data_IF_332150943847
#
_entry.id   IF_332150943847
#
_cell.length_a   1.000
_cell.length_b   1.000
_cell.length_c   1.000
_cell.angle_alpha   90.00
_cell.angle_beta   90.00
_cell.angle_gamma   90.00
#
_symmetry.space_group_name_H-M   'P 1'
#
loop_
_entity.id
_entity.type
_entity.pdbx_description
1 polymer ?
#
# COMPACT_ATOMS: atom_id res chain seq x y z
N UNK A 1 -11.37 -2.61 -16.83
CA UNK A 1 -10.48 -3.45 -17.41
C UNK A 1 -11.05 -4.88 -17.55
N UNK A 2 -10.65 -5.53 -17.58
CA UNK A 2 -11.30 -7.31 -17.42
C UNK A 2 -10.70 -8.27 -16.51
N UNK A 3 -11.79 -8.15 -15.40
CA UNK A 3 -11.59 -9.08 -14.10
C UNK A 3 -11.69 -10.41 -14.60
N UNK A 4 -10.96 -11.50 -14.20
CA UNK A 4 -10.98 -12.60 -13.77
C UNK A 4 -12.36 -12.78 -12.91
N UNK A 5 -13.67 -13.80 -14.14
CA UNK A 5 -14.80 -14.22 -13.64
C UNK A 5 -15.07 -14.76 -11.83
N UNK A 6 -14.24 -15.85 -12.15
CA UNK A 6 -14.18 -16.77 -11.19
C UNK A 6 -13.09 -16.85 -9.87
N UNK A 7 -13.08 -15.73 -9.41
CA UNK A 7 -11.84 -15.09 -8.62
C UNK A 7 -12.61 -15.39 -6.87
N UNK A 8 -11.99 -16.44 -6.34
CA UNK A 8 -12.25 -16.21 -4.53
C UNK A 8 -11.93 -14.89 -4.44
N UNK A 9 -10.88 -14.68 -4.14
CA UNK A 9 -10.44 -13.39 -3.74
C UNK A 9 -10.58 -12.26 -4.31
N UNK A 10 -11.15 -10.83 -3.74
CA UNK A 10 -11.08 -9.99 -4.85
C UNK A 10 -10.13 -9.32 -4.69
N UNK A 11 -9.41 -9.39 -3.92
CA UNK A 11 -8.11 -8.52 -3.46
C UNK A 11 -6.87 -9.73 -3.27
N UNK A 12 -6.04 -9.57 -3.15
CA UNK A 12 -4.67 -10.12 -2.29
C UNK A 12 -3.25 -9.21 -2.77
N UNK A 13 -2.58 -9.28 -1.13
CA UNK A 13 -1.52 -8.78 -1.24
C UNK A 13 -0.17 -9.55 -0.54
N UNK A 14 1.02 -9.51 -0.32
CA UNK A 14 1.97 -9.89 0.57
C UNK A 14 2.09 -8.49 1.19
N UNK A 15 2.40 -8.75 2.54
CA UNK A 15 2.89 -7.46 3.61
C UNK A 15 3.74 -7.72 4.98
N UNK A 16 4.10 -7.11 5.03
CA UNK A 16 4.75 -7.29 6.38
C UNK A 16 3.95 -6.85 7.90
N UNK A 17 3.11 -7.38 8.49
CA UNK A 17 2.11 -7.35 9.44
C UNK A 17 2.99 -6.62 10.86
N UNK A 18 2.37 -5.64 11.36
CA UNK A 18 2.89 -5.16 12.28
C UNK A 18 2.29 -4.20 13.32
N UNK A 19 2.34 -3.85 14.25
CA UNK A 19 1.04 -3.46 15.32
C UNK A 19 1.74 -1.66 15.14
N UNK A 20 0.36 -1.04 15.16
CA UNK A 20 0.73 0.64 15.56
C UNK A 20 -0.16 0.38 16.96
N UNK A 21 0.89 1.45 17.40
CA UNK A 21 0.45 1.95 18.98
C UNK A 21 0.30 3.35 18.75
N UNK A 22 -0.98 4.06 19.32
CA UNK A 22 -1.38 5.46 19.19
C UNK A 22 -1.70 5.60 20.36
N UNK A 23 -1.62 6.90 21.15
CA UNK A 23 -1.72 7.41 21.86
C UNK A 23 -3.35 7.79 22.21
N UNK A 24 -3.86 7.73 23.20
CA UNK A 24 -5.47 7.87 23.50
C UNK A 24 -5.17 9.53 23.42
N UNK A 25 -6.78 9.43 23.21
CA UNK A 25 -7.59 11.43 23.33
C UNK A 25 -6.25 12.50 21.76
N UNK A 26 -5.53 11.64 20.84
CA UNK A 26 -4.72 12.48 20.22
C UNK A 26 -4.14 13.17 20.84
N UNK A 27 -3.38 12.92 22.23
CA UNK A 27 -1.93 13.27 22.45
C UNK A 27 -0.32 12.85 22.07
N UNK A 28 0.12 13.79 22.47
CA UNK A 28 2.00 13.43 21.94
C UNK A 28 2.11 11.83 23.21
N UNK A 29 2.96 11.43 21.89
CA UNK A 29 2.84 10.15 22.72
C UNK A 29 4.13 9.78 24.05
N UNK A 30 4.55 11.14 24.35
CA UNK A 30 5.55 11.20 25.24
C UNK A 30 4.65 11.70 26.54
N UNK A 31 3.52 12.28 26.43
CA UNK A 31 2.53 12.88 27.17
C UNK A 31 1.23 11.66 27.72
N UNK A 32 1.11 10.48 27.37
CA UNK A 32 0.41 10.12 27.20
C UNK A 32 0.72 8.24 27.76
N UNK A 33 -0.01 7.99 28.93
CA UNK A 33 0.41 6.26 29.66
C UNK A 33 -0.76 5.27 28.73
N UNK A 34 -1.87 5.64 28.28
CA UNK A 34 -2.93 4.92 27.51
C UNK A 34 -2.13 4.74 26.31
N UNK A 35 -2.18 3.55 25.47
CA UNK A 35 -2.09 3.78 24.13
C UNK A 35 -3.34 1.90 23.62
N UNK A 36 -3.65 2.40 22.17
CA UNK A 36 -4.12 1.15 21.33
C UNK A 36 -3.06 1.06 20.56
N UNK A 37 -3.22 -0.54 20.78
CA UNK A 37 -2.70 -1.57 20.14
C UNK A 37 -3.57 -2.02 18.68
N UNK A 38 -2.80 -1.94 17.58
CA UNK A 38 -3.85 -1.77 16.74
C UNK A 38 -3.06 -2.66 15.50
N UNK A 39 -3.24 -3.81 14.69
CA UNK A 39 -2.83 -4.23 13.36
C UNK A 39 -2.46 -3.59 12.33
N UNK A 40 -1.78 -3.68 11.70
CA UNK A 40 -1.39 -2.43 10.93
C UNK A 40 -0.55 -3.13 9.78
N UNK A 41 -0.82 -3.02 8.38
CA UNK A 41 0.07 -2.59 7.27
C UNK A 41 -0.53 -1.65 6.32
N UNK A 42 0.19 -1.03 5.13
CA UNK A 42 0.14 -0.20 4.44
C UNK A 42 -1.62 -1.31 3.45
N UNK A 43 -0.51 -2.13 2.72
CA UNK A 43 -1.25 -3.34 1.81
C UNK A 43 -2.58 -3.72 2.45
N UNK A 44 -2.45 -4.04 4.29
CA UNK A 44 -3.81 -4.98 4.61
C UNK A 44 -4.54 -3.48 4.81
N UNK A 45 -4.44 -2.54 5.23
CA UNK A 45 -5.56 -1.21 5.20
C UNK A 45 -6.40 -0.73 3.76
N UNK A 46 -5.27 -1.23 2.65
CA UNK A 46 -6.09 -1.07 1.57
C UNK A 46 -7.50 -2.52 1.57
N UNK A 47 -6.65 -3.58 1.52
CA UNK A 47 -7.94 -4.73 1.58
C UNK A 47 -9.31 -4.34 2.32
N UNK A 48 -8.78 -4.08 3.50
CA UNK A 48 -9.62 -3.40 4.85
C UNK A 48 -10.85 -2.60 3.90
N UNK A 49 -10.81 -2.03 3.00
CA UNK A 49 -11.87 -1.17 1.97
C UNK A 49 -13.14 -2.01 1.41
N UNK A 50 -12.06 -3.25 0.53
CA UNK A 50 -13.05 -4.34 0.39
C UNK A 50 -13.52 -5.20 0.84
N UNK A 51 -12.91 -5.53 1.85
CA UNK A 51 -13.25 -6.55 3.03
C UNK A 51 -14.42 -5.85 4.07
N UNK A 52 -14.73 -4.60 4.33
CA UNK A 52 -15.47 -3.70 5.24
C UNK A 52 -16.96 -4.08 4.41
N UNK A 53 -16.24 -3.73 2.57
CA UNK A 53 -17.85 -4.02 2.33
C UNK A 53 -17.91 -5.29 1.03
N UNK A 54 -17.67 -5.98 1.86
CA UNK A 54 -18.78 -7.48 2.19
C UNK A 54 -17.26 -8.56 1.11
N UNK A 55 -16.60 -7.83 0.34
CA UNK A 55 -15.74 -9.12 -0.23
C UNK A 55 -14.87 -9.71 0.33
N UNK A 56 -14.17 -10.81 -0.45
CA UNK A 56 -13.47 -12.10 0.46
C UNK A 56 -11.64 -11.14 -0.06
N UNK A 57 -10.89 -11.12 0.63
CA UNK A 57 -9.68 -10.57 0.45
C UNK A 57 -8.92 -11.19 1.34
N UNK A 58 -7.54 -11.41 0.95
CA UNK A 58 -6.65 -12.37 1.30
C UNK A 58 -5.26 -11.42 1.70
N UNK A 59 -5.01 -12.02 2.52
CA UNK A 59 -3.30 -11.35 3.03
C UNK A 59 -2.52 -12.40 3.26
N UNK A 60 -1.36 -12.24 2.44
CA UNK A 60 0.07 -12.85 2.26
C UNK A 60 1.16 -12.72 3.00
N UNK A 61 1.27 -13.34 4.51
CA UNK A 61 2.13 -12.80 5.16
C UNK A 61 2.90 -13.54 6.61
N UNK A 62 3.79 -13.62 6.95
CA UNK A 62 4.75 -14.22 8.02
C UNK A 62 4.26 -13.87 9.65
N UNK A 63 4.16 -15.03 10.04
CA UNK A 63 4.08 -14.79 11.55
C UNK A 63 5.43 -15.55 12.58
N UNK A 64 5.68 -14.58 13.56
CA UNK A 64 6.49 -15.32 14.18
C UNK A 64 5.89 -15.90 15.60
N UNK A 65 6.59 -17.38 15.19
CA UNK A 65 5.94 -18.30 15.82
C UNK A 65 5.56 -18.23 17.62
N UNK A 66 4.51 -18.95 18.22
CA UNK A 66 4.24 -18.62 19.42
C UNK A 66 4.16 -17.37 20.05
N UNK A 67 4.07 -16.14 19.15
CA UNK A 67 3.95 -14.66 19.31
C UNK A 67 2.89 -14.80 19.82
N UNK A 68 2.27 -13.90 21.45
CA UNK A 68 1.24 -13.12 21.28
C UNK A 68 0.86 -12.46 20.12
N UNK A 69 2.06 -11.47 19.81
CA UNK A 69 1.64 -10.25 18.74
C UNK A 69 1.18 -10.57 18.08
N UNK A 70 1.71 -12.19 17.51
CA UNK A 70 0.98 -12.86 15.83
C UNK A 70 -0.17 -13.70 16.36
N UNK A 71 -0.85 -13.43 17.60
CA UNK A 71 -1.79 -13.50 17.89
C UNK A 71 -3.01 -12.42 17.81
N UNK A 72 -2.79 -11.31 18.36
CA UNK A 72 -3.10 -10.12 18.43
C UNK A 72 -3.76 -9.80 17.20
N UNK A 73 -2.43 -9.91 15.82
CA UNK A 73 -2.79 -9.45 14.56
C UNK A 73 -3.68 -10.25 13.85
N UNK A 74 -3.79 -11.91 13.84
CA UNK A 74 -4.42 -12.58 13.54
C UNK A 74 -6.20 -12.41 14.12
N UNK A 75 -5.69 -12.27 15.48
CA UNK A 75 -7.67 -11.86 15.72
C UNK A 75 -8.14 -10.70 15.31
N UNK A 76 -7.29 -9.28 15.01
CA UNK A 76 -7.52 -8.20 14.23
C UNK A 76 -7.81 -8.60 12.89
N UNK A 77 -7.46 -9.61 12.44
CA UNK A 77 -7.28 -9.54 10.76
C UNK A 77 -8.71 -10.06 10.49
N UNK A 78 -8.75 -11.39 11.79
CA UNK A 78 -10.22 -11.95 11.43
C UNK A 78 -11.43 -10.95 12.08
N UNK A 79 -11.02 -10.31 12.93
CA UNK A 79 -12.47 -9.05 13.04
C UNK A 79 -12.57 -8.06 12.19
N UNK A 80 -11.90 -7.92 11.23
CA UNK A 80 -11.66 -7.15 9.93
C UNK A 80 -12.30 -7.52 9.00
N UNK A 81 -13.15 -9.22 8.70
CA UNK A 81 -13.35 -10.23 7.55
C UNK A 81 -11.94 -10.53 6.53
N UNK A 82 -10.79 -10.28 7.58
CA UNK A 82 -9.94 -10.34 6.55
C UNK A 82 -8.74 -12.19 6.73
N UNK A 83 -9.37 -12.72 5.34
CA UNK A 83 -8.32 -14.12 5.52
C UNK A 83 -6.77 -13.73 5.48
N UNK A 84 -6.35 -14.32 5.93
CA UNK A 84 -4.72 -14.64 5.59
C UNK A 84 -4.14 -16.00 5.29
N UNK A 85 -2.86 -16.05 5.15
CA UNK A 85 -1.68 -17.06 5.05
C UNK A 85 -0.49 -16.26 5.44
N UNK A 86 -0.07 -17.53 6.04
CA UNK A 86 1.25 -16.97 6.59
C UNK A 86 1.90 -17.87 7.33
N UNK A 87 3.41 -18.45 6.66
CA UNK A 87 4.74 -19.07 7.22
C UNK A 87 4.61 -18.77 8.59
N UNK A 88 4.56 -19.41 9.63
CA UNK A 88 5.35 -19.55 10.94
C UNK A 88 6.72 -19.65 11.11
N UNK A 89 7.73 -18.50 11.73
CA UNK A 89 9.37 -18.60 11.92
C UNK A 89 9.35 -18.69 13.44
N UNK A 90 10.38 -19.55 13.84
CA UNK A 90 10.46 -19.32 15.35
C UNK A 90 11.33 -17.71 15.13
N UNK A 91 11.25 -17.12 16.67
CA UNK A 91 11.36 -16.10 17.06
C UNK A 91 13.22 -16.14 16.92
N UNK A 92 13.77 -17.29 17.26
CA UNK A 92 15.72 -17.29 17.56
C UNK A 92 16.10 -16.22 18.49
N UNK A 93 15.45 -16.38 20.07
CA UNK A 93 16.26 -15.96 20.90
C UNK A 93 15.28 -14.17 21.19
N UNK A 94 15.78 -13.42 22.34
CA UNK A 94 15.13 -12.19 22.69
C UNK A 94 15.80 -11.23 21.62
N UNK A 95 16.68 -11.72 20.48
CA UNK A 95 16.72 -10.55 19.79
C UNK A 95 16.86 -11.03 18.20
N UNK A 96 16.15 -11.87 18.18
CA UNK A 96 15.41 -12.56 16.56
C UNK A 96 14.36 -11.94 16.51
N UNK A 97 13.75 -12.40 15.55
CA UNK A 97 12.38 -11.84 15.18
C UNK A 97 11.18 -11.24 15.94
N UNK A 98 10.63 -10.47 15.08
CA UNK A 98 9.51 -9.77 15.60
C UNK A 98 8.17 -8.96 14.73
N UNK A 99 7.48 -8.63 14.79
CA UNK A 99 6.39 -8.07 14.22
C UNK A 99 6.76 -6.60 14.19
N UNK A 100 6.37 -5.77 13.54
CA UNK A 100 7.30 -4.03 13.51
C UNK A 100 6.11 -3.58 14.20
N UNK A 101 6.82 -2.35 15.10
CA UNK A 101 6.01 -1.24 15.79
C UNK A 101 6.12 -0.24 14.87
N UNK A 102 4.53 0.81 14.83
CA UNK A 102 4.73 1.69 14.39
C UNK A 102 3.93 2.84 15.10
N UNK A 103 5.11 3.51 16.26
CA UNK A 103 4.67 4.84 17.11
C UNK A 103 3.94 5.84 16.43
N UNK A 104 2.54 5.93 16.54
CA UNK A 104 1.94 7.18 15.43
C UNK A 104 1.15 7.84 16.45
N UNK A 105 1.58 9.21 16.37
CA UNK A 105 0.75 10.85 16.92
C UNK A 105 0.05 10.87 16.06
N UNK A 106 -1.27 11.22 16.17
CA UNK A 106 -2.46 11.55 14.56
C UNK A 106 -2.28 13.44 14.67
N UNK A 107 -1.45 13.83 15.49
CA UNK A 107 -1.13 15.07 15.61
C UNK A 107 -2.48 16.26 16.32
N UNK A 108 -2.70 17.00 16.81
CA UNK A 108 -3.87 17.79 16.99
C UNK A 108 -3.74 19.64 16.72
N UNK A 109 -4.84 20.22 16.19
CA UNK A 109 -4.26 21.51 15.19
C UNK A 109 -3.32 21.79 14.89
N UNK A 110 -2.34 22.87 15.47
CA UNK A 110 -1.33 22.96 14.97
C UNK A 110 -0.17 22.21 15.47
N UNK A 111 -0.55 21.27 15.84
CA UNK A 111 0.52 19.89 16.10
C UNK A 111 0.78 19.12 15.48
N UNK A 112 1.33 18.91 14.39
CA UNK A 112 1.82 18.01 13.25
C UNK A 112 1.73 17.03 13.94
N UNK A 113 1.57 15.19 12.87
CA UNK A 113 1.24 14.08 13.41
C UNK A 113 2.66 13.76 13.03
N UNK A 114 3.19 13.22 14.25
CA UNK A 114 4.64 12.03 13.90
C UNK A 114 4.23 10.68 14.12
N UNK A 115 4.99 10.22 13.09
CA UNK A 115 5.19 8.59 13.19
C UNK A 115 6.66 8.24 13.20
N UNK A 116 6.72 7.04 14.14
CA UNK A 116 8.62 6.60 14.22
C UNK A 116 7.85 4.81 14.27
N UNK A 117 8.64 4.45 13.71
CA UNK A 117 8.97 3.15 12.56
C UNK A 117 9.89 2.56 13.97
N UNK A 118 9.84 1.54 14.20
CA UNK A 118 10.51 0.30 14.64
C UNK A 118 10.53 -0.83 13.82
N UNK A 119 11.19 -1.05 13.42
CA UNK A 119 11.77 -2.30 12.48
C UNK A 119 12.56 -3.70 12.56
N UNK A 120 13.53 -2.80 13.62
CA UNK A 120 14.67 -3.96 14.08
C UNK A 120 13.97 -5.54 14.36
N UNK A 121 14.89 -6.45 13.54
CA UNK A 121 14.01 -7.45 13.72
C UNK A 121 12.55 -8.22 12.80
N UNK A 122 11.97 -6.99 12.12
CA UNK A 122 11.39 -7.61 11.51
C UNK A 122 11.21 -8.78 10.76
N UNK A 123 9.70 -9.68 11.03
CA UNK A 123 10.18 -10.96 10.42
C UNK A 123 8.99 -10.47 8.67
N UNK A 124 8.91 -9.99 8.46
CA UNK A 124 8.38 -9.60 7.25
C UNK A 124 9.40 -9.50 5.91
N UNK A 125 10.63 -8.54 6.49
CA UNK A 125 11.58 -8.65 5.53
C UNK A 125 12.01 -10.05 4.87
N UNK A 126 11.55 -11.21 5.82
CA UNK A 126 12.25 -12.58 5.30
C UNK A 126 11.14 -13.20 4.41
N UNK A 127 9.99 -12.28 4.22
CA UNK A 127 8.71 -12.91 3.00
C UNK A 127 9.18 -13.13 1.50
N UNK A 128 8.99 -14.41 1.40
CA UNK A 128 9.59 -15.09 0.23
C UNK A 128 8.44 -15.42 -0.74
N UNK A 129 8.09 -15.39 -1.78
CA UNK A 129 6.97 -16.29 -2.81
C UNK A 129 6.69 -17.78 -2.07
N UNK A 130 7.82 -18.53 -2.03
CA UNK A 130 7.94 -20.35 -1.14
C UNK A 130 7.01 -20.37 -0.60
N UNK A 131 7.06 -19.46 0.54
CA UNK A 131 5.87 -19.03 1.48
C UNK A 131 4.60 -19.50 1.19
N UNK A 132 4.07 -19.77 0.18
CA UNK A 132 2.58 -19.30 -0.37
C UNK A 132 2.68 -20.71 -1.39
N UNK A 133 1.52 -21.36 -1.33
CA UNK A 133 1.47 -22.04 -2.50
C UNK A 133 0.47 -21.45 -3.84
N UNK A 134 1.31 -20.59 -4.81
CA UNK A 134 1.10 -19.59 -5.69
C UNK A 134 0.30 -20.53 -6.75
N UNK A 135 0.63 -21.72 -7.01
CA UNK A 135 -0.38 -22.25 -7.92
C UNK A 135 -1.96 -22.75 -7.77
N UNK A 136 -2.17 -22.73 -6.16
CA UNK A 136 -3.22 -22.86 -5.76
C UNK A 136 -4.43 -21.57 -5.30
N UNK A 137 -3.33 -20.55 -5.33
CA UNK A 137 -4.33 -18.90 -4.91
C UNK A 137 -4.48 -18.36 -5.94
N UNK A 138 -3.53 -18.36 -7.14
CA UNK A 138 -3.92 -17.97 -8.15
C UNK A 138 -3.99 -18.68 -9.05
N UNK A 139 -4.04 -19.70 -9.34
CA UNK A 139 -4.86 -20.64 -10.47
C UNK A 139 -6.00 -21.47 -10.00
N UNK A 140 -6.12 -22.10 -8.65
CA UNK A 140 -6.90 -22.85 -8.65
C UNK A 140 -8.13 -21.87 -7.83
N UNK A 141 -7.82 -21.15 -6.95
CA UNK A 141 -9.01 -20.26 -5.96
C UNK A 141 -8.81 -19.22 -6.51
N UNK A 142 -8.01 -17.95 -7.29
CA UNK A 142 -8.52 -16.83 -8.20
C UNK A 142 -8.29 -16.11 -7.19
N UNK A 143 -7.58 -14.74 -7.86
CA UNK A 143 -7.44 -13.94 -7.42
C UNK A 143 -8.11 -12.40 -8.52
N UNK A 144 -8.84 -11.71 -8.18
CA UNK A 144 -9.23 -10.70 -9.25
C UNK A 144 -8.20 -9.50 -9.50
N UNK A 145 -7.48 -8.87 -7.98
CA UNK A 145 -6.60 -8.15 -8.41
C UNK A 145 -5.02 -8.39 -7.27
N UNK A 146 -4.31 -8.43 -7.53
CA UNK A 146 -2.90 -8.28 -6.62
C UNK A 146 -2.62 -7.21 -5.83
N UNK A 147 -2.64 -6.79 -5.17
CA UNK A 147 -2.12 -5.13 -4.55
C UNK A 147 -0.94 -5.43 -4.36
N UNK A 148 0.37 -4.53 -5.01
CA UNK A 148 1.39 -4.23 -4.45
C UNK A 148 2.03 -3.18 -3.98
N UNK A 149 2.79 -2.60 -2.85
CA UNK A 149 3.12 -1.56 -2.56
C UNK A 149 4.26 -1.15 -2.79
N UNK A 150 5.04 -0.47 -3.25
CA UNK A 150 6.81 0.11 -2.90
C UNK A 150 6.76 0.08 -1.58
N UNK A 151 6.06 0.16 -0.15
CA UNK A 151 6.76 -0.37 0.66
C UNK A 151 7.45 -1.46 1.15
N UNK A 152 6.68 -2.74 0.92
CA UNK A 152 7.12 -4.18 1.01
C UNK A 152 7.85 -4.52 0.07
N UNK A 153 7.97 -4.16 -1.51
CA UNK A 153 9.08 -4.31 -2.60
C UNK A 153 10.40 -3.50 -2.28
N UNK A 154 10.46 -2.49 -1.46
CA UNK A 154 11.54 -1.96 -1.36
C UNK A 154 12.30 -2.63 0.14
N UNK A 155 11.74 -3.43 0.70
CA UNK A 155 12.24 -3.41 1.99
C UNK A 155 13.15 -4.35 2.42
N UNK A 156 13.67 -5.29 1.77
CA UNK A 156 14.29 -6.16 1.81
C UNK A 156 14.40 -6.79 0.08
N UNK A 157 15.71 -7.66 -0.03
CA UNK A 157 16.01 -8.19 -1.54
C UNK A 157 14.57 -9.83 -1.32
N UNK A 158 14.88 -9.93 -0.72
CA UNK A 158 13.53 -11.50 -0.88
C UNK A 158 12.17 -10.37 -1.05
N UNK A 159 12.04 -9.58 -0.07
CA UNK A 159 10.47 -9.07 -0.51
C UNK A 159 10.25 -8.60 -2.22
N UNK A 160 11.48 -8.01 -2.18
CA UNK A 160 11.51 -7.37 -4.08
C UNK A 160 11.23 -9.09 -4.80
N UNK A 161 12.36 -9.64 -4.60
CA UNK A 161 11.73 -11.00 -5.13
C UNK A 161 10.36 -11.74 -5.32
N UNK A 162 9.98 -11.58 -3.64
CA UNK A 162 8.63 -11.94 -3.43
C UNK A 162 7.53 -11.35 -4.58
N UNK A 163 7.63 -9.99 -4.25
CA UNK A 163 6.59 -9.27 -5.26
C UNK A 163 7.01 -9.00 -6.97
N UNK A 164 7.91 -9.35 -7.09
CA UNK A 164 7.96 -10.20 -8.69
C UNK A 164 7.56 -11.25 -9.16
N UNK A 165 7.99 -12.02 -8.65
CA UNK A 165 7.37 -13.59 -8.23
C UNK A 165 5.81 -13.30 -8.47
N UNK A 166 5.21 -12.94 -7.16
CA UNK A 166 3.92 -13.00 -7.42
C UNK A 166 2.96 -12.18 -8.24
N UNK A 167 3.80 -11.57 -8.75
CA UNK A 167 3.24 -9.86 -9.76
C UNK A 167 3.23 -11.04 -11.10
N UNK A 168 4.47 -11.48 -11.43
CA UNK A 168 4.48 -12.47 -12.83
C UNK A 168 3.27 -13.77 -12.39
N UNK A 169 3.11 -14.26 -11.70
CA UNK A 169 2.22 -15.71 -11.34
C UNK A 169 0.62 -15.06 -11.44
N UNK A 170 0.55 -13.73 -10.99
CA UNK A 170 -0.94 -12.79 -11.34
C UNK A 170 -0.83 -12.82 -12.76
N UNK A 171 -0.21 -11.86 -13.45
CA UNK A 171 -0.60 -12.12 -15.05
C UNK A 171 -0.68 -13.51 -15.70
N UNK A 172 0.52 -14.67 -15.24
CA UNK A 172 0.05 -15.91 -15.94
C UNK A 172 -1.36 -16.61 -15.49
N UNK A 173 -1.97 -15.55 -14.38
CA UNK A 173 -3.26 -16.48 -14.20
C UNK A 173 -5.16 -15.72 -14.12
N UNK A 174 -4.33 -14.56 -15.04
CA UNK A 174 -5.40 -13.35 -15.41
C UNK A 174 -5.44 -12.33 -14.30
N UNK A 175 -4.98 -12.49 -13.24
CA UNK A 175 -5.28 -11.08 -12.33
C UNK A 175 -4.40 -10.04 -12.20
N UNK A 176 -5.44 -9.27 -12.10
CA UNK A 176 -5.06 -7.92 -12.40
C UNK A 176 -3.87 -7.22 -11.40
N UNK A 177 -2.56 -6.70 -11.73
CA UNK A 177 -1.83 -6.06 -10.89
C UNK A 177 -2.45 -4.33 -10.55
N UNK A 178 -1.91 -4.19 -9.39
CA UNK A 178 -2.16 -2.98 -9.00
C UNK A 178 -0.77 -2.95 -8.02
N UNK A 179 -0.18 -1.47 -8.58
CA UNK A 179 1.16 -1.68 -7.58
C UNK A 179 0.95 0.32 -7.74
N UNK A 180 1.20 0.70 -6.14
CA UNK A 180 1.11 1.80 -5.12
C UNK A 180 3.04 2.12 -4.96
N UNK A 181 3.39 2.98 -5.54
CA UNK A 181 5.16 3.45 -5.92
C UNK A 181 4.97 3.36 -4.32
N UNK A 182 4.70 4.46 -3.45
CA UNK A 182 4.92 4.56 -1.98
C UNK A 182 6.45 4.22 -1.43
N UNK A 183 6.94 5.27 -2.32
CA UNK A 183 8.78 5.62 -1.79
C UNK A 183 8.74 6.49 -0.69
N UNK A 184 9.75 5.48 -0.26
CA UNK A 184 10.12 5.84 1.30
C UNK A 184 11.79 6.00 1.14
N UNK A 185 11.89 6.93 1.43
CA UNK A 185 14.21 7.35 1.04
C UNK A 185 14.74 6.57 2.05
N UNK A 186 13.98 5.77 3.17
CA UNK A 186 15.07 5.09 4.06
C UNK A 186 15.16 3.69 3.42
N UNK A 187 14.55 3.35 2.35
CA UNK A 187 14.30 2.21 2.27
C UNK A 187 15.58 1.85 0.88
N UNK A 188 15.36 2.97 0.19
CA UNK A 188 16.38 3.10 -0.80
C UNK A 188 17.63 3.40 -0.50
N UNK A 189 17.87 3.80 0.17
CA UNK A 189 19.39 4.18 0.84
C UNK A 189 20.07 2.88 0.78
N UNK A 190 21.34 3.24 -0.42
CA UNK A 190 21.93 2.05 -1.11
C UNK A 190 21.76 0.98 -1.78
N UNK A 191 20.67 1.17 -2.40
CA UNK A 191 19.82 0.08 -3.46
C UNK A 191 19.25 0.64 -4.37
N UNK A 192 19.30 1.80 -4.48
CA UNK A 192 18.63 3.36 -5.57
C UNK A 192 18.72 2.39 -7.01
N UNK A 193 19.78 1.31 -7.84
CA UNK A 193 19.95 1.21 -8.94
C UNK A 193 19.21 -0.18 -8.91
N UNK A 194 19.24 -0.95 -7.96
CA UNK A 194 18.76 -2.25 -7.68
C UNK A 194 17.44 -2.50 -7.46
N UNK A 195 17.01 -1.09 -6.86
CA UNK A 195 15.04 -1.13 -6.18
C UNK A 195 14.30 -0.37 -7.63
N UNK A 196 14.83 0.68 -8.16
CA UNK A 196 14.61 1.14 -9.95
C UNK A 196 14.52 0.39 -10.36
N UNK A 197 15.40 -1.17 -11.18
CA UNK A 197 15.52 -1.87 -11.81
C UNK A 197 13.99 -2.80 -11.43
N UNK A 198 14.05 -3.20 -10.03
CA UNK A 198 13.03 -4.20 -10.04
C UNK A 198 11.31 -3.49 -10.16
N UNK A 199 11.27 -2.20 -9.40
CA UNK A 199 10.32 -1.07 -9.75
C UNK A 199 9.76 -0.90 -11.33
N UNK A 200 10.49 -0.92 -12.03
CA UNK A 200 10.06 -0.88 -13.33
C UNK A 200 9.48 -2.12 -13.94
N UNK A 201 10.13 -3.22 -13.61
CA UNK A 201 9.71 -4.36 -13.95
C UNK A 201 8.46 -5.02 -13.64
N UNK A 202 8.49 -3.98 -12.02
CA UNK A 202 6.30 -4.64 -11.45
C UNK A 202 6.16 -3.53 -12.20
N UNK A 203 5.98 -2.05 -12.30
CA UNK A 203 5.54 -1.38 -13.44
C UNK A 203 5.60 -1.94 -14.43
N UNK A 204 5.99 -2.39 -15.16
CA UNK A 204 5.73 -3.02 -16.17
C UNK A 204 4.45 -4.49 -16.85
N UNK A 205 4.84 -4.68 -15.31
CA UNK A 205 3.58 -5.68 -14.93
C UNK A 205 2.18 -5.21 -14.58
N UNK A 206 2.09 -3.99 -14.42
CA UNK A 206 1.15 -3.66 -13.98
C UNK A 206 -0.01 -2.89 -14.64
N UNK A 207 -1.61 -3.30 -13.54
CA UNK A 207 -2.72 -2.07 -14.85
C UNK A 207 -2.97 -1.37 -14.47
N UNK A 208 -2.94 -1.02 -13.24
CA UNK A 208 -3.14 -0.12 -12.10
C UNK A 208 -1.64 0.59 -11.51
N UNK A 209 -1.18 1.63 -11.65
CA UNK A 209 -0.30 2.80 -11.38
C UNK A 209 -1.05 3.76 -10.16
N UNK A 210 -0.05 3.68 -9.36
CA UNK A 210 -1.02 4.60 -7.95
C UNK A 210 -0.07 5.28 -7.11
N UNK A 211 0.78 6.40 -7.28
CA UNK A 211 1.48 7.42 -6.70
C UNK A 211 1.35 8.45 -6.89
N UNK A 212 2.44 9.61 -6.26
CA UNK A 212 2.07 11.09 -6.39
C UNK A 212 3.28 11.22 -7.35
N UNK A 213 3.65 12.75 -7.79
CA UNK A 213 4.70 12.81 -8.81
C UNK A 213 6.22 12.70 -8.58
N UNK A 214 6.05 12.96 -7.23
CA UNK A 214 7.74 12.45 -6.49
C UNK A 214 7.65 11.25 -6.87
N UNK A 215 6.90 10.12 -6.70
CA UNK A 215 7.05 8.73 -6.13
C UNK A 215 7.51 8.20 -7.75
N UNK A 216 6.82 8.84 -9.30
CA UNK A 216 6.89 8.29 -10.45
C UNK A 216 8.14 9.02 -10.76
N UNK A 217 9.07 9.96 -10.21
CA UNK A 217 9.77 10.18 -10.66
C UNK A 217 11.05 9.52 -9.99
N UNK A 218 11.05 8.97 -8.88
CA UNK A 218 12.22 8.52 -8.25
C UNK A 218 11.66 7.29 -8.25
N UNK A 219 10.73 6.64 -8.25
CA UNK A 219 10.96 5.05 -8.06
C UNK A 219 11.17 4.53 -9.74
N UNK A 220 10.69 5.18 -10.64
CA UNK A 220 10.70 5.06 -12.32
C UNK A 220 11.67 5.73 -12.95
N UNK A 221 12.16 6.83 -12.40
CA UNK A 221 13.09 7.78 -12.97
C UNK A 221 12.57 8.45 -14.19
N UNK A 222 11.37 8.39 -14.16
CA UNK A 222 10.54 9.56 -15.31
C UNK A 222 10.47 11.04 -14.50
N UNK A 223 11.04 11.35 -15.98
CA UNK A 223 11.30 13.50 -15.39
C UNK A 223 10.05 13.98 -15.48
N UNK A 224 9.57 14.66 -14.36
CA UNK A 224 8.26 15.15 -14.18
C UNK A 224 8.49 16.55 -13.39
N UNK A 225 7.84 17.35 -13.13
CA UNK A 225 7.85 18.63 -12.52
C UNK A 225 8.36 19.09 -11.35
N UNK A 226 9.18 20.20 -10.85
CA UNK A 226 9.49 20.19 -9.46
C UNK A 226 8.33 20.16 -8.52
N UNK A 227 8.60 19.11 -7.50
CA UNK A 227 8.19 19.21 -6.22
C UNK A 227 7.67 20.53 -5.66
N UNK A 228 6.57 21.03 -5.54
CA UNK A 228 6.36 21.74 -3.78
C UNK A 228 5.65 23.45 -5.56
N UNK A 229 4.82 23.74 -3.75
CA UNK A 229 4.41 25.35 -4.12
C UNK A 229 3.34 26.12 -4.96
N UNK A 230 3.23 25.22 -6.03
CA UNK A 230 2.36 25.72 -7.30
C UNK A 230 0.75 25.85 -6.93
N UNK A 231 0.28 26.45 -7.79
CA UNK A 231 -1.33 26.08 -7.41
C UNK A 231 -2.02 25.16 -7.68
N UNK A 232 -3.26 24.66 -7.73
CA UNK A 232 -3.43 23.28 -7.80
C UNK A 232 -4.13 22.40 -9.06
N UNK A 233 -4.17 24.12 -10.01
CA UNK A 233 -4.41 23.82 -11.45
C UNK A 233 -2.97 23.17 -12.06
N UNK A 234 -1.82 23.64 -11.95
CA UNK A 234 -0.55 23.67 -12.19
C UNK A 234 -0.12 22.03 -11.80
N UNK A 235 -0.78 21.43 -10.46
CA UNK A 235 -0.20 20.35 -10.08
C UNK A 235 -1.01 19.50 -11.05
N UNK A 236 -2.04 19.73 -11.47
CA UNK A 236 -3.04 18.92 -11.99
C UNK A 236 -2.03 18.82 -13.75
N UNK A 237 -1.90 19.73 -14.14
CA UNK A 237 -1.23 19.74 -15.34
C UNK A 237 0.05 19.09 -15.17
N UNK A 238 0.55 18.96 -14.53
CA UNK A 238 2.04 18.84 -14.39
C UNK A 238 2.01 17.10 -14.02
N UNK A 239 1.04 16.83 -13.16
CA UNK A 239 0.52 15.11 -13.19
C UNK A 239 0.20 14.47 -14.40
N UNK A 240 -0.77 15.24 -15.15
CA UNK A 240 -1.17 15.03 -16.44
C UNK A 240 0.07 14.08 -17.89
N UNK A 241 1.16 15.75 -17.59
CA UNK A 241 1.88 15.76 -18.47
C UNK A 241 3.17 14.56 -18.15
N UNK A 242 3.29 14.60 -17.16
CA UNK A 242 4.41 13.32 -16.71
C UNK A 242 3.74 11.85 -17.04
N UNK A 243 2.29 11.21 -16.87
CA UNK A 243 1.63 10.37 -16.52
C UNK A 243 1.84 10.21 -18.72
N UNK A 244 1.25 10.75 -19.24
CA UNK A 244 1.88 10.57 -20.49
C UNK A 244 3.02 10.21 -21.08
N UNK A 245 4.17 10.58 -20.23
CA UNK A 245 5.25 9.76 -20.47
C UNK A 245 5.34 8.47 -19.62
N UNK A 246 4.36 8.24 -18.79
CA UNK A 246 4.62 7.05 -17.94
C UNK A 246 3.67 5.74 -18.85
N UNK A 247 2.63 6.26 -19.54
CA UNK A 247 2.07 5.40 -20.58
C UNK A 247 2.94 4.83 -21.65
N UNK A 248 3.85 6.02 -22.13
CA UNK A 248 4.45 5.79 -23.06
C UNK A 248 5.30 4.09 -22.91
N UNK A 249 6.10 4.36 -21.54
CA UNK A 249 7.17 3.39 -21.15
C UNK A 249 6.18 2.28 -20.57
N UNK A 250 5.24 2.23 -19.95
CA UNK A 250 4.26 0.99 -19.54
C UNK A 250 2.47 0.83 -20.10
N UNK A 251 2.73 0.28 -21.70
CA UNK A 251 1.42 0.63 -21.98
C UNK A 251 1.16 -0.65 -21.68
N UNK A 252 0.83 -1.47 -20.59
CA UNK A 252 0.32 -2.75 -20.24
C UNK A 252 -0.71 -1.57 -19.16
N UNK A 253 -0.64 -0.12 -18.21
CA UNK A 253 -1.36 0.22 -17.20
C UNK A 253 -1.99 1.54 -18.01
N UNK A 254 -3.20 1.08 -17.45
CA UNK A 254 -4.93 1.10 -18.40
C UNK A 254 -5.10 2.57 -16.80
N UNK A 255 -4.80 2.33 -15.95
CA UNK A 255 -5.05 2.93 -14.94
C UNK A 255 -3.67 3.82 -14.28
N UNK A 256 -3.80 4.93 -13.94
CA UNK A 256 -3.16 6.22 -13.07
C UNK A 256 -3.84 6.95 -12.24
N UNK A 257 -3.27 6.51 -11.15
CA UNK A 257 -4.10 7.66 -9.76
C UNK A 257 -3.49 8.27 -8.82
N UNK A 258 -3.62 9.16 -8.49
CA UNK A 258 -2.86 10.31 -7.30
C UNK A 258 -3.95 11.17 -6.22
N UNK A 259 -3.77 11.26 -4.87
CA UNK A 259 -4.38 12.00 -4.22
C UNK A 259 -3.87 13.48 -4.45
N UNK A 260 -5.10 14.56 -4.70
CA UNK A 260 -4.34 15.75 -4.35
C UNK A 260 -5.03 16.41 -3.20
N UNK A 261 -3.97 16.90 -2.36
CA UNK A 261 -4.04 17.37 -1.12
C UNK A 261 -3.10 17.99 -0.42
N UNK A 262 -3.79 19.15 0.03
CA UNK A 262 -3.21 20.22 1.09
C UNK A 262 -3.40 20.18 2.18
N UNK A 263 -2.48 20.31 3.13
CA UNK A 263 -2.88 20.15 4.38
C UNK A 263 -2.59 21.62 5.16
N UNK A 264 -3.79 21.85 5.81
CA UNK A 264 -4.31 23.15 6.58
C UNK A 264 -4.00 23.18 8.20
N UNK A 265 -4.07 22.18 8.72
CA UNK A 265 -3.95 21.53 10.21
C UNK A 265 -3.64 20.35 10.11
N UNK A 266 -3.48 19.61 11.53
CA UNK A 266 -3.67 18.64 11.78
C UNK A 266 -5.06 17.86 11.49
N UNK A 267 -5.93 18.50 11.48
CA UNK A 267 -6.97 18.63 11.50
C UNK A 267 -8.36 18.81 10.31
N UNK A 268 -7.01 19.99 9.73
CA UNK A 268 -8.48 20.02 8.37
C UNK A 268 -7.07 19.89 7.07
N UNK A 269 -7.74 19.13 5.85
CA UNK A 269 -7.58 18.93 5.32
C UNK A 269 -8.07 19.29 3.95
N UNK A 270 -7.77 19.93 2.52
CA UNK A 270 -8.22 19.91 1.25
C UNK A 270 -7.94 18.57 0.59
N UNK A 271 -8.83 17.52 0.22
CA UNK A 271 -8.64 16.45 -0.59
C UNK A 271 -9.65 16.14 -1.65
N UNK A 272 -8.68 15.95 -2.62
CA UNK A 272 -9.26 15.54 -3.66
C UNK A 272 -8.27 14.28 -4.73
N UNK A 273 -8.68 14.15 -5.95
CA UNK A 273 -7.72 13.11 -6.43
C UNK A 273 -8.12 13.48 -8.11
N UNK A 274 -7.07 12.53 -8.94
CA UNK A 274 -6.97 13.00 -9.96
C UNK A 274 -7.08 11.73 -10.77
N UNK A 275 -7.41 11.19 -11.42
CA UNK A 275 -7.33 9.64 -12.48
C UNK A 275 -7.63 9.50 -14.01
N UNK A 276 -6.50 9.05 -14.00
CA UNK A 276 -6.53 8.66 -15.64
C UNK A 276 -7.08 7.28 -15.66
N UNK A 277 -7.91 6.83 -16.53
CA UNK A 277 -8.85 5.51 -16.50
C UNK A 277 -9.14 5.31 -18.26
N UNK A 278 -8.55 4.31 -19.04
CA UNK A 278 -8.99 4.15 -20.07
C UNK A 278 -8.59 5.32 -21.25
N UNK A 279 -7.67 5.91 -21.08
CA UNK A 279 -7.68 7.31 -22.12
C UNK A 279 -8.41 8.51 -21.31
N UNK A 280 -9.10 8.74 -20.68
CA UNK A 280 -9.97 9.49 -20.06
C UNK A 280 -9.43 10.22 -18.33
N UNK A 281 -9.64 11.51 -18.62
CA UNK A 281 -9.20 11.77 -17.24
C UNK A 281 -10.41 12.78 -16.32
N UNK A 282 -10.58 11.79 -14.77
CA UNK A 282 -11.03 12.39 -14.14
C UNK A 282 -10.65 13.06 -12.87
N UNK A 283 -11.41 14.27 -12.31
CA UNK A 283 -10.50 14.91 -12.03
C UNK A 283 -12.05 15.40 -10.39
N UNK A 284 -11.28 14.89 -9.23
CA UNK A 284 -12.65 15.39 -8.18
C UNK A 284 -11.86 16.08 -7.45
N UNK A 285 -12.42 17.44 -7.39
CA UNK A 285 -11.81 18.74 -7.05
C UNK A 285 -11.67 18.73 -5.19
N UNK A 286 -10.18 19.01 -4.90
CA UNK A 286 -10.57 19.46 -3.20
C UNK A 286 -11.16 19.88 -3.21
N UNK A 287 -12.07 19.22 -1.90
CA UNK A 287 -12.91 19.86 -0.47
C UNK A 287 -12.34 19.38 0.62
N UNK A 288 -12.83 20.50 1.58
CA UNK A 288 -12.72 20.44 2.77
C UNK A 288 -13.00 19.18 3.45
N UNK A 289 -12.13 18.44 4.11
CA UNK A 289 -12.58 17.25 4.63
C UNK A 289 -11.97 17.58 6.36
N UNK A 290 -12.63 17.27 7.58
CA UNK A 290 -11.92 17.17 9.32
C UNK A 290 -11.54 15.59 9.56
N UNK A 291 -10.12 16.11 9.22
CA UNK A 291 -9.28 14.78 9.57
C UNK A 291 -9.40 14.18 11.23
N UNK A 292 -9.90 13.11 11.51
CA UNK A 292 -9.49 12.10 12.99
C UNK A 292 -8.54 11.57 13.49
N UNK A 293 -7.20 11.06 11.73
CA UNK A 293 -6.21 10.56 11.93
C UNK A 293 -6.27 10.59 10.03
N UNK A 294 -4.80 11.07 10.07
CA UNK A 294 -4.47 11.23 8.22
C UNK A 294 -3.34 9.93 7.77
N UNK A 295 -3.41 9.30 8.85
CA UNK A 295 -2.53 7.87 8.59
C UNK A 295 -3.47 6.69 7.93
N UNK A 296 -2.78 6.58 7.04
CA UNK A 296 -3.92 5.38 6.20
C UNK A 296 -4.81 6.06 5.16
N UNK A 297 -4.61 7.81 5.26
CA UNK A 297 -5.60 7.93 4.01
C UNK A 297 -5.53 7.63 2.77
N UNK A 298 -3.94 7.59 2.22
CA UNK A 298 -3.54 7.02 0.96
C UNK A 298 -4.30 5.44 0.86
N UNK A 299 -4.27 4.93 1.91
CA UNK A 299 -4.63 3.72 1.74
C UNK A 299 -5.67 3.26 1.38
N UNK A 300 -6.81 3.94 2.07
CA UNK A 300 -8.26 4.18 2.32
C UNK A 300 -8.38 4.98 0.52
N UNK A 301 -7.58 5.72 -0.11
CA UNK A 301 -7.83 5.73 -1.58
C UNK A 301 -7.71 5.18 -1.93
N UNK A 302 -6.61 4.26 -2.12
CA UNK A 302 -6.17 3.19 -3.33
C UNK A 302 -7.79 2.14 -2.81
N UNK A 303 -7.82 1.27 -1.92
CA UNK A 303 -8.76 0.64 -1.51
C UNK A 303 -10.55 1.35 -1.95
N UNK A 304 -10.88 2.33 -2.36
CA UNK A 304 -11.56 2.87 -2.86
C UNK A 304 -11.89 2.78 -4.13
N UNK A 305 -11.12 3.12 -4.92
CA UNK A 305 -10.32 2.87 -6.12
C UNK A 305 -10.52 1.88 -6.50
N UNK A 306 -9.84 0.77 -6.06
CA UNK A 306 -9.65 -0.54 -6.35
C UNK A 306 -11.11 -1.28 -5.88
N UNK A 307 -11.59 -1.40 -4.61
CA UNK A 307 -13.07 -1.32 -4.68
C UNK A 307 -13.86 -1.24 -6.10
N UNK A 308 -13.73 0.07 -6.76
CA UNK A 308 -14.66 0.70 -7.61
C UNK A 308 -14.48 -0.01 -8.83
N UNK A 309 -12.99 -0.46 -9.09
CA UNK A 309 -12.80 -1.05 -10.23
C UNK A 309 -13.41 -2.80 -10.12
N UNK A 310 -13.42 -3.58 -8.66
CA UNK A 310 -13.99 -4.34 -8.96
C UNK A 310 -15.23 -4.48 -9.34
N UNK A 311 -15.92 -3.39 -8.95
CA UNK A 311 -17.54 -3.47 -9.19
C UNK A 311 -17.97 -3.13 -10.53
N UNK A 312 -17.02 -2.57 -11.51
CA UNK A 312 -17.36 -2.10 -12.59
C UNK A 312 -17.96 -0.38 -12.52
N UNK A 313 -17.79 0.47 -11.95
CA UNK A 313 -17.60 1.95 -11.61
C UNK A 313 -16.91 2.49 -13.10
N UNK A 314 -18.02 3.25 -13.00
CA UNK A 314 -17.50 4.38 -13.80
C UNK A 314 -16.76 5.12 -13.08
N UNK A 315 -15.51 5.32 -13.64
CA UNK A 315 -14.49 6.35 -12.59
C UNK A 315 -15.09 7.96 -12.08
#
# INVERSE_FOLDING_TARGET
>A
MELRSNARYALACPTSMGLRITPENRMAVQSSNLFYLQATSAESNVLNVAASLGRECLVLTKFVQDSPMAELIRRQLRARNLRYEGREVPQGGPWGYRHQLNIADSGFGLRAPRVWNDRAGEVGRTLAAADFDVERIFGQEGVGILHLSGLIAAMSRETTDCCLALAKAAKRHGTLVSFDLNYRATFWQGREEELSAAFREIAALSDILIGNEEDFQLCLGIPGPETGGKALSDKIAAFQSMIAHVQEQYPNARMFATTLRQVLSANEHLWGAILLADGQWYVEQPREIQVLDRIGGGDGFSGGLLYGELNGWEA
#
